data_IF_221720364531
#
_entry.id   IF_221720364531
#
_cell.length_a   1.000
_cell.length_b   1.000
_cell.length_c   1.000
_cell.angle_alpha   90.00
_cell.angle_beta   90.00
_cell.angle_gamma   90.00
#
_symmetry.space_group_name_H-M   'P 1'
#
loop_
_entity.id
_entity.type
_entity.pdbx_description
1 polymer ?
#
# COMPACT_ATOMS: atom_id res chain seq x y z
N UNK A 1 -42.48 4.27 1.92
CA UNK A 1 -41.23 4.51 1.20
C UNK A 1 -41.70 4.95 0.20
N UNK A 2 -40.70 5.81 -0.57
CA UNK A 2 -41.18 6.55 -2.26
C UNK A 2 -40.31 5.57 -3.06
N UNK A 3 -40.61 4.98 -4.14
CA UNK A 3 -39.71 4.30 -5.46
C UNK A 3 -38.66 5.07 -5.77
N UNK A 4 -38.50 6.92 -5.51
CA UNK A 4 -37.54 7.25 -5.68
C UNK A 4 -36.37 6.84 -4.69
N UNK A 5 -37.14 7.13 -3.14
CA UNK A 5 -35.80 6.12 -2.40
C UNK A 5 -34.88 4.76 -2.58
N UNK A 6 -35.83 3.69 -3.16
CA UNK A 6 -35.30 2.42 -3.04
C UNK A 6 -34.37 2.37 -4.51
N UNK A 7 -34.72 3.25 -5.17
CA UNK A 7 -33.99 3.46 -6.42
C UNK A 7 -32.48 3.82 -6.32
N UNK A 8 -32.74 4.84 -5.94
CA UNK A 8 -31.51 5.30 -4.96
C UNK A 8 -30.55 4.87 -3.84
N UNK A 9 -31.23 3.99 -2.99
CA UNK A 9 -30.54 2.44 -2.16
C UNK A 9 -30.01 1.56 -3.15
N UNK A 10 -30.69 1.55 -4.11
CA UNK A 10 -30.47 0.07 -5.51
C UNK A 10 -28.99 0.85 -5.95
N UNK A 11 -28.86 2.00 -6.17
CA UNK A 11 -27.97 2.66 -6.90
C UNK A 11 -26.95 2.90 -6.01
N UNK A 12 -26.87 3.45 -4.34
CA UNK A 12 -26.29 3.09 -3.56
C UNK A 12 -25.19 1.86 -3.72
N UNK A 13 -25.84 0.58 -3.23
CA UNK A 13 -25.86 -0.37 -3.24
C UNK A 13 -24.69 -0.64 -4.55
N UNK A 14 -25.03 -0.55 -5.47
CA UNK A 14 -24.10 -0.82 -7.03
C UNK A 14 -22.79 -0.47 -6.91
N UNK A 15 -22.76 1.00 -6.61
CA UNK A 15 -21.78 2.03 -6.62
C UNK A 15 -20.97 1.43 -4.92
N UNK A 16 -21.02 1.19 -4.05
CA UNK A 16 -20.00 0.16 -3.22
C UNK A 16 -19.98 -0.50 -3.79
N UNK A 17 -20.56 -1.60 -4.66
CA UNK A 17 -19.66 -2.91 -4.96
C UNK A 17 -18.78 -2.71 -6.18
N UNK A 18 -19.09 -1.18 -6.70
CA UNK A 18 -17.93 -0.79 -7.82
C UNK A 18 -16.93 -0.32 -7.02
N UNK A 19 -16.92 0.38 -6.36
CA UNK A 19 -16.23 0.86 -5.42
C UNK A 19 -15.00 -0.38 -4.85
N UNK A 20 -15.57 -1.56 -4.10
CA UNK A 20 -15.13 -2.24 -3.19
C UNK A 20 -14.05 -3.07 -4.41
N UNK A 21 -14.78 -3.04 -5.23
CA UNK A 21 -13.66 -3.93 -6.63
C UNK A 21 -12.44 -2.57 -7.08
N UNK A 22 -13.03 -1.48 -7.19
CA UNK A 22 -11.82 -0.50 -7.53
C UNK A 22 -10.99 -0.27 -6.68
N UNK A 23 -11.08 -0.74 -5.43
CA UNK A 23 -10.12 -0.64 -4.04
C UNK A 23 -9.84 -1.80 -4.28
N UNK A 24 -9.85 -2.98 -4.47
CA UNK A 24 -8.96 -4.41 -4.50
C UNK A 24 -7.82 -4.10 -5.03
N UNK A 25 -6.99 -3.72 -6.21
CA UNK A 25 -5.72 -3.29 -6.64
C UNK A 25 -5.23 -2.38 -5.54
N UNK A 26 -5.95 -1.24 -4.82
CA UNK A 26 -5.05 -0.94 -4.09
C UNK A 26 -4.41 -1.43 -2.49
N UNK A 27 -5.51 -2.20 -2.02
CA UNK A 27 -5.25 -3.11 -0.89
C UNK A 27 -4.11 -4.18 -1.05
N UNK A 28 -3.90 -4.55 -2.76
CA UNK A 28 -3.32 -5.55 -3.12
C UNK A 28 -1.51 -4.72 -3.14
N UNK A 29 -1.51 -3.43 -3.77
CA UNK A 29 -0.70 -2.75 -3.96
C UNK A 29 -0.21 -2.48 -2.38
N UNK A 30 -0.92 -1.50 -1.24
CA UNK A 30 -0.67 -1.92 0.10
C UNK A 30 0.21 -3.19 0.54
N UNK A 31 -0.50 -4.10 0.48
CA UNK A 31 0.12 -5.12 0.95
C UNK A 31 1.67 -5.66 0.15
N UNK A 32 2.17 -5.63 -0.92
CA UNK A 32 3.32 -5.69 -1.54
C UNK A 32 4.25 -4.30 -1.13
N UNK A 33 3.53 -3.12 -1.04
CA UNK A 33 4.68 -1.89 -0.33
C UNK A 33 4.77 -2.40 0.99
N UNK A 34 3.93 -3.23 2.23
CA UNK A 34 4.47 -2.96 3.68
C UNK A 34 5.25 -5.05 2.98
N UNK A 35 5.20 -5.26 2.77
CA UNK A 35 6.42 -6.49 2.40
C UNK A 35 7.64 -6.35 2.01
N UNK A 36 7.69 -5.09 1.03
CA UNK A 36 8.94 -4.64 0.57
C UNK A 36 9.61 -3.83 1.51
N UNK A 37 8.65 -2.83 2.21
CA UNK A 37 9.57 -2.22 3.55
C UNK A 37 10.04 -3.13 4.62
N UNK A 38 9.27 -4.46 4.89
CA UNK A 38 9.60 -5.21 5.75
C UNK A 38 11.28 -5.79 5.05
N UNK A 39 11.39 -6.16 3.95
CA UNK A 39 12.55 -6.72 3.63
C UNK A 39 13.61 -5.63 3.38
N UNK A 40 13.19 -4.73 3.72
CA UNK A 40 14.17 -3.31 3.33
C UNK A 40 14.82 -3.06 5.01
N UNK A 41 13.94 -3.20 5.94
CA UNK A 41 14.16 -2.86 6.80
C UNK A 41 15.10 -3.88 7.85
N UNK A 42 14.29 -5.29 6.98
CA UNK A 42 15.40 -6.59 7.63
C UNK A 42 16.90 -6.48 6.94
N UNK A 43 17.24 -5.98 5.51
CA UNK A 43 18.19 -5.58 5.06
C UNK A 43 19.37 -4.61 5.95
N UNK A 44 18.63 -3.74 5.94
CA UNK A 44 19.20 -2.55 6.59
C UNK A 44 19.52 -2.85 8.63
N UNK A 45 19.04 -3.62 9.22
CA UNK A 45 19.35 -4.02 10.61
C UNK A 45 20.76 -5.43 10.17
N UNK A 46 20.56 -5.85 8.88
CA UNK A 46 21.52 -7.36 8.66
C UNK A 46 22.71 -6.49 8.76
N UNK A 47 23.04 -5.54 7.95
CA UNK A 47 23.88 -4.75 7.71
C UNK A 47 24.43 -3.87 9.08
N UNK A 48 23.74 -3.99 10.06
CA UNK A 48 23.86 -2.78 10.71
C UNK A 48 24.71 -4.10 11.85
N UNK A 49 24.54 -5.06 11.84
CA UNK A 49 24.92 -6.54 12.57
C UNK A 49 26.34 -6.61 12.16
N UNK A 50 26.40 -6.32 10.51
CA UNK A 50 27.73 -7.09 10.27
C UNK A 50 28.78 -5.90 10.12
N UNK A 51 28.62 -4.58 11.14
CA UNK A 51 29.21 -3.80 11.47
C UNK A 51 30.36 -3.72 12.34
N UNK A 52 30.15 -4.51 13.27
CA UNK A 52 30.52 -5.22 14.71
C UNK A 52 31.79 -5.51 14.83
N UNK A 53 32.21 -5.26 15.94
CA UNK A 53 34.31 -6.09 15.82
C UNK A 53 34.60 -6.84 15.43
N UNK A 54 35.19 -7.07 14.42
CA UNK A 54 35.87 -8.56 14.19
C UNK A 54 37.33 -8.42 14.44
N UNK A 55 37.67 -9.62 15.32
CA UNK A 55 39.28 -9.35 16.09
C UNK A 55 40.08 -10.15 15.44
N UNK A 56 39.72 -10.54 14.16
CA UNK A 56 40.99 -11.07 12.75
C UNK A 56 40.36 -10.36 11.66
N UNK A 57 41.98 -10.25 11.22
CA UNK A 57 41.90 -9.63 10.17
C UNK A 57 41.41 -10.67 8.54
N UNK A 58 41.18 -11.67 8.48
CA UNK A 58 40.50 -12.28 7.02
C UNK A 58 38.80 -11.90 7.90
N UNK A 59 38.46 -12.12 8.72
CA UNK A 59 37.10 -11.96 9.29
C UNK A 59 36.49 -10.58 9.10
N UNK A 60 37.48 -9.42 9.25
CA UNK A 60 36.92 -8.37 9.15
C UNK A 60 36.79 -8.25 7.67
N UNK A 61 37.92 -8.39 7.08
CA UNK A 61 37.81 -8.53 5.25
C UNK A 61 36.33 -9.12 4.68
N UNK A 62 36.13 -10.35 5.17
CA UNK A 62 35.22 -10.88 4.90
C UNK A 62 33.41 -10.23 5.13
N UNK A 63 33.75 -10.03 6.13
CA UNK A 63 32.40 -8.90 6.67
C UNK A 63 32.41 -7.49 5.79
N UNK A 64 33.55 -6.89 5.79
CA UNK A 64 32.96 -5.89 4.96
C UNK A 64 32.92 -6.34 3.07
N UNK A 65 33.55 -7.46 2.70
CA UNK A 65 32.99 -7.71 1.51
C UNK A 65 31.62 -8.07 1.53
N UNK A 66 30.86 -8.78 2.16
CA UNK A 66 29.46 -9.25 3.24
C UNK A 66 28.85 -7.77 3.02
N UNK A 67 29.29 -6.74 3.97
CA UNK A 67 28.58 -5.83 3.97
C UNK A 67 28.09 -4.64 3.08
N UNK A 68 29.14 -4.83 1.89
CA UNK A 68 29.04 -4.15 -0.17
C UNK A 68 27.81 -4.87 -0.37
N UNK A 69 28.09 -6.37 -0.33
CA UNK A 69 26.42 -6.89 -1.43
C UNK A 69 25.49 -6.65 -0.41
N UNK A 70 25.21 -6.48 0.95
CA UNK A 70 24.09 -5.90 1.35
C UNK A 70 23.49 -4.93 1.62
N UNK A 71 24.69 -3.74 1.04
CA UNK A 71 24.74 -2.16 0.86
C UNK A 71 23.87 -2.46 -0.77
N UNK A 72 24.35 -3.47 -1.79
CA UNK A 72 23.59 -3.28 -3.19
C UNK A 72 22.33 -3.57 -3.35
N UNK A 73 22.27 -5.08 -2.01
CA UNK A 73 20.55 -5.33 -2.33
C UNK A 73 19.29 -4.45 -1.27
N UNK A 74 20.19 -3.29 -0.48
CA UNK A 74 19.40 -2.69 0.17
C UNK A 74 18.69 -1.06 -0.63
N UNK A 75 19.88 -0.86 -1.16
CA UNK A 75 20.16 0.13 -2.50
C UNK A 75 18.76 -0.45 -3.28
N UNK A 76 19.15 -1.94 -4.10
CA UNK A 76 18.17 -2.16 -5.17
C UNK A 76 16.70 -2.59 -4.43
N UNK A 77 16.16 -2.99 -2.94
CA UNK A 77 14.82 -2.74 -2.32
C UNK A 77 14.23 -1.47 -2.09
N UNK A 78 15.10 -0.22 -1.67
CA UNK A 78 14.81 1.31 -1.88
C UNK A 78 14.14 1.80 -3.53
N UNK A 79 14.95 1.41 -4.09
CA UNK A 79 14.24 1.49 -5.77
C UNK A 79 13.37 0.69 -6.01
N UNK A 80 13.11 -0.42 -5.42
CA UNK A 80 11.89 -0.98 -5.29
C UNK A 80 10.77 -0.57 -4.50
N UNK A 81 11.27 -0.16 -3.39
CA UNK A 81 10.39 0.70 -2.69
C UNK A 81 9.20 1.95 -3.64
N UNK A 82 10.19 2.68 -4.41
CA UNK A 82 10.04 3.87 -4.73
C UNK A 82 8.71 3.26 -6.15
N UNK A 83 9.20 2.44 -6.59
CA UNK A 83 8.36 1.76 -7.85
C UNK A 83 7.27 1.14 -7.06
N UNK A 84 6.80 0.58 -6.00
CA UNK A 84 5.35 0.20 -5.58
C UNK A 84 4.85 0.91 -4.92
N UNK A 85 5.52 2.49 -4.67
CA UNK A 85 4.64 3.87 -4.27
C UNK A 85 3.95 4.64 -5.11
N UNK A 86 4.87 4.05 -6.39
CA UNK A 86 3.93 4.72 -7.51
C UNK A 86 2.94 3.48 -8.12
N UNK A 87 2.89 2.72 -7.65
CA UNK A 87 2.35 1.42 -8.39
C UNK A 87 0.82 1.81 -7.55
N UNK A 88 1.29 1.83 -6.14
CA UNK A 88 0.13 2.09 -5.09
C UNK A 88 -0.32 3.58 -5.28
N UNK A 89 -0.03 4.47 -5.75
CA UNK A 89 -0.82 5.94 -6.25
C UNK A 89 -1.14 5.78 -6.80
N UNK A 90 -0.50 4.86 -8.33
CA UNK A 90 -1.35 4.69 -9.83
C UNK A 90 -3.06 3.97 -9.24
N UNK A 91 -2.63 2.86 -8.68
CA UNK A 91 -4.04 2.13 -8.05
C UNK A 91 -5.06 3.44 -7.62
N UNK A 92 -4.77 3.97 -6.44
CA UNK A 92 -5.55 4.82 -5.76
C UNK A 92 -6.12 6.28 -6.84
N UNK A 93 -5.42 6.25 -7.86
CA UNK A 93 -6.26 7.29 -8.35
C UNK A 93 -6.99 6.85 -9.67
N UNK A 94 -7.10 5.12 -10.07
CA UNK A 94 -7.80 4.42 -10.78
C UNK A 94 -8.93 4.45 -9.60
N UNK A 95 -8.78 4.11 -8.42
CA UNK A 95 -10.20 3.92 -7.73
C UNK A 95 -10.88 5.19 -7.27
N UNK A 96 -10.00 5.93 -7.64
CA UNK A 96 -11.13 7.56 -7.29
C UNK A 96 -12.26 8.01 -7.39
N UNK A 97 -12.80 7.69 -8.72
CA UNK A 97 -13.61 8.14 -9.28
C UNK A 97 -15.04 7.07 -8.54
N UNK A 98 -14.79 5.87 -8.36
CA UNK A 98 -15.47 5.07 -7.64
C UNK A 98 -16.20 4.95 -6.45
N UNK A 99 -14.82 5.08 -5.58
CA UNK A 99 -15.07 5.63 -4.23
C UNK A 99 -15.79 6.95 -4.10
N UNK A 100 -15.13 8.14 -5.38
CA UNK A 100 -15.95 8.89 -4.61
C UNK A 100 -17.51 8.84 -5.24
N UNK A 101 -17.96 8.43 -5.79
CA UNK A 101 -19.40 7.96 -6.23
C UNK A 101 -20.52 7.05 -5.13
N UNK A 102 -19.38 6.52 -4.96
CA UNK A 102 -20.12 5.90 -3.35
C UNK A 102 -20.22 6.80 -2.23
N UNK A 103 -19.10 8.05 -2.38
CA UNK A 103 -19.67 7.97 -0.82
C UNK A 103 -20.56 9.74 -1.06
N UNK A 104 -20.62 10.37 -2.14
CA UNK A 104 -21.85 11.17 -2.32
C UNK A 104 -23.11 10.24 -2.56
N UNK A 105 -23.14 9.28 -2.95
CA UNK A 105 -24.63 8.42 -2.48
C UNK A 105 -24.88 7.89 -1.05
N UNK A 106 -23.67 7.83 -0.71
CA UNK A 106 -23.75 7.29 1.03
C UNK A 106 -24.78 8.30 1.99
N UNK A 107 -23.92 9.78 1.25
CA UNK A 107 -24.13 11.12 1.75
C UNK A 107 -25.32 11.75 1.59
N UNK A 108 -25.97 11.74 0.00
CA UNK A 108 -27.18 12.00 -0.01
C UNK A 108 -28.56 10.61 0.57
N UNK A 109 -28.09 9.25 0.68
CA UNK A 109 -29.06 8.54 1.60
C UNK A 109 -28.86 9.01 3.18
N UNK A 110 -27.69 9.42 3.89
CA UNK A 110 -27.68 9.92 4.93
C UNK A 110 -28.88 11.19 5.54
N UNK A 111 -28.47 12.17 4.39
CA UNK A 111 -29.45 13.33 4.18
C UNK A 111 -30.86 12.67 4.41
N UNK A 112 -31.22 12.31 3.50
CA UNK A 112 -32.37 12.32 3.15
C UNK A 112 -33.23 11.36 4.32
N UNK A 113 -32.34 10.58 5.47
CA UNK A 113 -32.85 9.85 6.21
C UNK A 113 -33.12 10.58 7.81
N UNK A 114 -31.90 11.69 7.75
CA UNK A 114 -32.53 12.55 8.95
C UNK A 114 -33.66 13.91 8.62
N UNK A 115 -34.24 13.92 7.42
CA UNK A 115 -35.60 14.81 6.97
C UNK A 115 -36.59 13.80 6.77
N UNK A 116 -37.06 12.89 7.48
CA UNK A 116 -37.92 12.27 7.88
C UNK A 116 -38.29 12.29 9.20
#
# INVERSE_FOLDING_TARGET
MTRAFDKMAALAALAGLVADRALAPVAVAQARLAAARAKAGALAQTRATLATDAADPLQAALMARQSERMRHRHIAAMSDLARLQADLELAKEAARPAYGRKLALDRLLAQRRTHR
#
